data_IF_797608092962
#
_entry.id   IF_797608092962
#
_cell.length_a   1.000
_cell.length_b   1.000
_cell.length_c   1.000
_cell.angle_alpha   90.00
_cell.angle_beta   90.00
_cell.angle_gamma   90.00
#
_symmetry.space_group_name_H-M   'P 1'
#
loop_
_entity.id
_entity.type
_entity.pdbx_description
1 polymer ?
#
# COMPACT_ATOMS: atom_id res chain seq x y z
N UNK A 1 -15.42 13.27 -25.75
CA UNK A 1 -13.86 13.01 -25.94
C UNK A 1 -13.86 11.67 -25.04
N UNK A 2 -13.42 10.87 -25.07
CA UNK A 2 -13.01 9.73 -24.36
C UNK A 2 -11.91 10.73 -22.91
N UNK A 3 -12.82 10.59 -21.55
CA UNK A 3 -12.34 11.19 -20.59
C UNK A 3 -10.62 10.93 -20.06
N UNK A 4 -10.08 11.77 -19.97
CA UNK A 4 -8.13 11.48 -19.61
C UNK A 4 -8.26 10.34 -18.62
N UNK A 5 -7.23 9.46 -19.20
CA UNK A 5 -7.01 8.36 -18.37
C UNK A 5 -6.12 8.46 -17.08
N UNK A 6 -5.34 9.76 -17.52
CA UNK A 6 -3.67 10.07 -16.82
C UNK A 6 -3.94 10.89 -15.95
N UNK A 7 -3.51 10.61 -14.65
CA UNK A 7 -3.55 11.68 -13.74
C UNK A 7 -1.99 11.74 -13.10
N UNK A 8 -1.69 13.53 -13.20
CA UNK A 8 -0.29 13.56 -12.07
C UNK A 8 -0.46 14.58 -11.32
N UNK A 9 -0.28 14.22 -10.41
CA UNK A 9 -0.46 15.63 -9.44
C UNK A 9 0.81 15.56 -8.53
N UNK A 10 0.96 17.01 -8.66
CA UNK A 10 2.45 17.34 -7.60
C UNK A 10 2.03 17.24 -5.75
N UNK A 11 2.88 16.78 -5.08
CA UNK A 11 2.75 16.30 -3.45
C UNK A 11 3.61 16.98 -3.14
N UNK A 12 3.98 16.96 -2.04
CA UNK A 12 5.19 17.30 -1.02
C UNK A 12 5.35 16.14 -0.24
N UNK A 13 6.56 16.05 -0.14
CA UNK A 13 7.26 14.60 1.05
C UNK A 13 7.21 15.56 2.48
N UNK A 14 6.45 14.21 3.15
CA UNK A 14 5.67 14.23 4.69
C UNK A 14 6.97 13.81 5.53
N UNK A 15 7.26 13.27 6.62
CA UNK A 15 7.64 12.58 7.57
C UNK A 15 8.14 11.14 7.34
N UNK A 16 8.96 10.43 6.95
CA UNK A 16 9.28 9.04 7.16
C UNK A 16 8.86 8.21 8.65
N UNK A 17 8.76 7.29 8.12
CA UNK A 17 7.51 6.31 9.13
C UNK A 17 8.54 5.07 9.29
N UNK A 18 9.45 4.68 9.63
CA UNK A 18 9.75 3.32 10.14
C UNK A 18 9.26 2.64 10.57
N UNK A 19 8.83 1.12 10.10
CA UNK A 19 8.12 -0.06 11.13
C UNK A 19 9.05 -1.01 10.55
N UNK A 20 8.74 -1.69 11.53
CA UNK A 20 9.46 -3.08 12.05
C UNK A 20 8.05 -4.38 12.13
N UNK A 21 8.17 -4.94 11.28
CA UNK A 21 7.07 -5.95 11.72
C UNK A 21 7.63 -7.32 12.34
N UNK A 22 7.05 -8.08 13.26
CA UNK A 22 7.85 -9.10 13.73
C UNK A 22 7.47 -10.37 13.30
N UNK A 23 7.55 -11.79 14.10
CA UNK A 23 7.21 -13.66 13.31
C UNK A 23 5.24 -12.79 13.62
N UNK A 24 5.45 -13.59 12.39
CA UNK A 24 3.76 -13.95 12.63
C UNK A 24 2.73 -12.63 11.97
N UNK A 25 3.59 -11.55 12.10
CA UNK A 25 2.55 -9.99 11.62
C UNK A 25 2.16 -10.57 10.17
N UNK A 26 0.93 -10.11 10.13
CA UNK A 26 0.33 -10.15 8.61
C UNK A 26 1.06 -8.77 7.53
N UNK A 27 2.02 -8.86 6.88
CA UNK A 27 2.46 -7.77 6.27
C UNK A 27 1.37 -6.64 5.54
N UNK A 28 0.66 -7.27 4.35
CA UNK A 28 -0.70 -6.21 4.20
C UNK A 28 -1.33 -5.59 5.32
N UNK A 29 -1.86 -6.25 5.94
CA UNK A 29 -3.01 -6.20 6.99
C UNK A 29 -1.99 -5.06 8.15
N UNK A 30 -1.12 -5.68 8.38
CA UNK A 30 -0.09 -4.15 9.28
C UNK A 30 0.04 -3.17 8.79
N UNK A 31 0.38 -3.38 7.64
CA UNK A 31 0.83 -2.06 6.63
C UNK A 31 -0.57 -0.84 6.92
N UNK A 32 -1.69 -1.65 6.51
CA UNK A 32 -2.91 -0.77 6.37
C UNK A 32 -3.38 0.13 8.09
N UNK A 33 -2.88 -1.12 9.25
CA UNK A 33 -3.65 -0.86 10.98
C UNK A 33 -2.81 0.05 11.34
N UNK A 34 -1.24 0.38 10.98
CA UNK A 34 -0.28 1.66 10.90
C UNK A 34 -0.64 2.34 10.63
N UNK A 35 -1.25 2.44 9.14
CA UNK A 35 -1.38 3.75 8.50
C UNK A 35 -3.09 4.74 8.88
N UNK A 36 -3.73 3.65 9.71
CA UNK A 36 -5.05 4.03 9.97
C UNK A 36 -5.10 4.33 11.62
N UNK A 37 -3.67 3.88 12.37
CA UNK A 37 -3.53 4.43 13.84
C UNK A 37 -2.27 5.40 13.43
N UNK A 38 -2.04 6.00 12.12
CA UNK A 38 -0.72 6.59 12.81
C UNK A 38 -1.73 8.08 11.51
N UNK A 39 -2.92 7.61 11.01
CA UNK A 39 -3.68 8.76 10.45
C UNK A 39 -3.00 9.36 8.83
N UNK A 40 -2.06 7.92 8.40
CA UNK A 40 -1.72 8.91 7.53
C UNK A 40 -2.30 8.35 6.12
N UNK A 41 -3.27 8.69 5.40
CA UNK A 41 -3.57 8.44 4.25
C UNK A 41 -3.32 8.12 3.02
N UNK A 42 -1.86 9.27 2.62
CA UNK A 42 -1.11 8.72 1.56
C UNK A 42 0.20 8.56 1.75
N UNK A 43 0.54 7.21 1.10
CA UNK A 43 2.40 7.09 1.56
C UNK A 43 2.35 6.60 0.05
N UNK A 44 4.22 6.72 0.25
CA UNK A 44 4.72 6.40 -1.10
C UNK A 44 5.57 4.71 -0.09
N UNK A 45 5.93 3.85 -0.56
CA UNK A 45 6.85 2.79 -0.20
C UNK A 45 8.00 2.85 -0.28
N UNK A 46 8.93 3.65 0.37
CA UNK A 46 10.04 3.73 -0.11
C UNK A 46 11.14 2.49 -0.14
N UNK A 47 11.25 1.26 0.42
CA UNK A 47 11.81 0.61 0.66
C UNK A 47 11.28 -0.56 1.66
N UNK A 48 11.66 -1.85 1.38
CA UNK A 48 11.00 -2.93 2.15
C UNK A 48 11.75 -4.24 2.36
N UNK A 49 12.08 -4.52 2.91
CA UNK A 49 13.10 -6.31 2.87
C UNK A 49 12.24 -6.84 4.35
N UNK A 50 12.55 -8.24 3.77
CA UNK A 50 12.48 -8.82 5.25
C UNK A 50 12.44 -10.81 5.10
N UNK A 51 11.66 -11.53 5.36
CA UNK A 51 11.20 -12.66 4.90
C UNK A 51 9.71 -13.45 5.48
N UNK A 52 9.10 -13.96 4.80
CA UNK A 52 7.73 -14.22 4.91
C UNK A 52 7.88 -16.03 5.30
N UNK A 53 6.70 -16.60 6.12
CA UNK A 53 6.86 -18.19 5.97
C UNK A 53 5.26 -18.27 5.11
N UNK A 54 4.66 -17.66 5.11
CA UNK A 54 3.10 -17.70 4.53
C UNK A 54 3.08 -16.94 3.06
N UNK A 55 3.30 -17.22 2.01
CA UNK A 55 3.27 -16.24 0.77
C UNK A 55 1.36 -16.11 -0.09
N UNK A 56 1.25 -15.04 -0.26
CA UNK A 56 -0.06 -14.57 -1.14
C UNK A 56 0.34 -13.07 -1.99
N UNK A 57 0.16 -13.60 -3.06
CA UNK A 57 0.86 -12.75 -4.37
C UNK A 57 0.03 -12.82 -5.74
N UNK A 58 -0.19 -12.21 -6.66
CA UNK A 58 -1.14 -12.37 -7.53
C UNK A 58 -0.14 -11.63 -8.98
N UNK A 59 -0.37 -11.94 -10.13
CA UNK A 59 0.18 -11.08 -11.17
C UNK A 59 -0.67 -11.50 -12.15
N UNK A 60 -0.36 -10.73 -13.31
CA UNK A 60 -1.03 -10.76 -14.86
C UNK A 60 -0.57 -12.13 -15.84
N UNK A 61 -1.48 -12.90 -16.33
CA UNK A 61 -0.79 -14.18 -17.14
C UNK A 61 -0.59 -13.55 -18.57
N UNK A 62 -1.37 -12.15 -19.37
CA UNK A 62 -1.04 -12.22 -20.56
C UNK A 62 -1.34 -10.97 -20.91
N UNK A 63 -1.35 -10.56 -22.23
CA UNK A 63 -1.89 -8.80 -22.68
C UNK A 63 -3.31 -9.19 -22.67
N UNK A 64 -4.16 -9.74 -22.44
CA UNK A 64 -5.77 -9.43 -22.82
C UNK A 64 -5.82 -8.78 -21.47
N UNK A 65 -7.49 -8.27 -22.21
CA UNK A 65 -8.06 -7.31 -21.14
C UNK A 65 -9.70 -7.93 -21.11
N UNK A 66 -10.37 -8.12 -19.98
CA UNK A 66 -9.80 -7.47 -18.77
C UNK A 66 -8.46 -8.45 -18.28
N UNK A 67 -7.73 -8.09 -17.65
CA UNK A 67 -6.35 -9.26 -17.69
C UNK A 67 -6.93 -10.55 -16.41
N UNK A 68 -6.58 -11.61 -17.59
CA UNK A 68 -6.02 -12.82 -16.34
C UNK A 68 -5.99 -12.76 -15.41
N UNK A 69 -5.33 -13.09 -13.97
CA UNK A 69 -4.40 -13.02 -12.97
C UNK A 69 -4.26 -14.54 -12.60
N UNK A 70 -2.86 -15.02 -12.26
CA UNK A 70 -2.09 -16.11 -11.70
C UNK A 70 -2.50 -15.89 -9.79
N UNK A 71 -2.81 -16.63 -9.36
CA UNK A 71 -2.56 -16.64 -8.00
C UNK A 71 -1.16 -17.54 -7.13
N UNK A 72 -0.18 -17.01 -6.70
CA UNK A 72 0.69 -17.82 -6.26
C UNK A 72 0.70 -17.86 -4.48
N UNK A 73 -0.12 -19.02 -3.79
CA UNK A 73 0.12 -18.92 -2.49
C UNK A 73 0.48 -20.41 -2.00
N UNK A 74 1.39 -20.01 -1.30
CA UNK A 74 2.24 -20.77 -0.48
C UNK A 74 2.74 -21.06 0.69
N UNK A 75 2.35 -21.71 1.27
CA UNK A 75 2.89 -22.83 3.12
C UNK A 75 3.74 -23.46 3.09
N UNK A 76 4.41 -23.62 4.18
CA UNK A 76 5.53 -22.57 4.46
C UNK A 76 6.72 -23.03 4.33
N UNK A 77 7.47 -21.85 3.14
CA UNK A 77 8.79 -21.96 2.67
C UNK A 77 9.39 -20.40 3.42
N UNK A 78 10.67 -20.62 3.48
CA UNK A 78 11.40 -19.30 3.73
C UNK A 78 11.57 -18.70 2.42
N UNK A 79 10.85 -17.56 2.07
CA UNK A 79 11.08 -16.50 0.92
C UNK A 79 11.79 -15.44 1.75
N UNK A 80 12.43 -14.42 1.11
CA UNK A 80 13.04 -13.39 0.99
C UNK A 80 12.16 -12.50 0.72
N UNK A 81 12.06 -10.88 1.20
CA UNK A 81 11.64 -10.03 0.67
C UNK A 81 12.74 -9.21 0.20
N UNK A 82 12.99 -8.90 -1.07
CA UNK A 82 14.35 -8.25 -1.59
C UNK A 82 14.24 -6.71 -1.29
N UNK A 83 12.54 -6.75 -2.29
CA UNK A 83 12.08 -4.88 -2.30
C UNK A 83 10.83 -5.10 -2.24
N UNK A 84 10.50 -3.70 -1.96
CA UNK A 84 9.20 -3.21 -1.85
C UNK A 84 8.97 -2.26 -2.64
N UNK A 85 8.03 -1.67 -3.83
CA UNK A 85 7.50 -0.85 -4.25
C UNK A 85 5.85 -0.54 -4.35
N UNK A 86 5.12 0.48 -4.18
CA UNK A 86 3.92 0.69 -3.81
C UNK A 86 3.41 2.12 -3.36
N UNK A 87 2.16 2.40 -3.20
CA UNK A 87 1.61 3.50 -2.82
C UNK A 87 0.50 3.11 -2.02
N UNK A 88 0.14 3.77 -0.72
CA UNK A 88 -0.99 3.36 0.21
C UNK A 88 -1.93 5.01 -0.20
N UNK A 89 -2.97 4.99 -0.70
CA UNK A 89 -4.24 5.59 -0.95
C UNK A 89 -5.57 5.43 -0.22
N UNK A 90 -5.79 6.41 0.70
CA UNK A 90 -7.09 6.26 1.77
C UNK A 90 -6.84 5.30 2.68
N UNK A 91 -5.71 4.54 2.96
CA UNK A 91 -5.24 3.22 3.80
C UNK A 91 -5.28 2.20 2.53
N UNK A 92 -5.68 2.53 1.08
CA UNK A 92 -5.66 1.13 0.34
C UNK A 92 -3.93 0.66 0.03
N UNK A 93 -3.67 -0.18 0.26
CA UNK A 93 -2.28 -0.47 0.10
C UNK A 93 -2.18 -1.16 -1.03
N UNK A 94 -1.87 -1.05 -2.51
CA UNK A 94 -0.81 -1.48 -3.42
C UNK A 94 0.61 -1.67 -3.63
N UNK A 95 1.29 -2.47 -3.43
CA UNK A 95 2.20 -2.95 -3.26
C UNK A 95 2.89 -4.04 -3.82
N UNK A 96 3.82 -3.87 -5.04
CA UNK A 96 4.45 -5.26 -5.86
C UNK A 96 5.86 -5.52 -5.15
N UNK A 97 5.95 -6.82 -4.32
CA UNK A 97 7.31 -7.19 -4.10
C UNK A 97 8.13 -8.21 -5.09
N UNK A 98 9.71 -7.82 -4.77
CA UNK A 98 10.94 -8.64 -5.66
C UNK A 98 10.89 -9.70 -4.42
N UNK A 99 10.66 -11.17 -4.80
CA UNK A 99 11.14 -11.86 -3.59
C UNK A 99 12.15 -12.98 -3.80
N UNK A 100 12.67 -13.97 -3.49
CA UNK A 100 13.61 -14.66 -3.33
C UNK A 100 13.67 -15.96 -2.87
N UNK A 101 13.61 -17.23 -3.28
CA UNK A 101 13.94 -18.62 -2.40
C UNK A 101 15.36 -19.11 -3.37
N UNK A 102 15.20 -20.65 -2.83
CA UNK A 102 16.33 -21.56 -3.18
C UNK A 102 16.80 -21.12 -4.74
N UNK A 103 15.12 -21.33 -5.38
CA UNK A 103 14.68 -21.51 -7.03
C UNK A 103 15.16 -20.26 -7.95
N UNK A 104 15.20 -19.20 -6.99
CA UNK A 104 15.25 -17.97 -7.88
C UNK A 104 14.95 -16.90 -7.22
N UNK A 105 15.14 -15.43 -7.81
CA UNK A 105 13.92 -14.38 -7.25
C UNK A 105 12.49 -14.22 -8.33
N UNK A 106 11.36 -14.42 -7.96
CA UNK A 106 10.18 -13.81 -8.34
C UNK A 106 9.38 -12.71 -8.06
N UNK A 107 8.26 -12.79 -8.66
CA UNK A 107 7.45 -11.29 -7.28
C UNK A 107 5.90 -11.24 -7.90
N UNK A 108 5.78 -10.18 -7.32
CA UNK A 108 4.02 -10.12 -7.92
C UNK A 108 3.51 -9.24 -7.15
N UNK A 109 2.04 -8.88 -7.32
CA UNK A 109 1.22 -8.14 -6.59
C UNK A 109 1.13 -8.67 -4.73
N UNK A 110 1.18 -7.55 -3.84
CA UNK A 110 0.75 -7.95 -2.62
C UNK A 110 -0.48 -8.32 -2.13
N UNK A 111 -0.95 -9.85 -1.86
CA UNK A 111 -2.45 -9.81 -1.60
C UNK A 111 -2.14 -10.11 0.21
N UNK A 112 -4.08 -10.33 0.55
CA UNK A 112 -3.65 -10.38 1.89
C UNK A 112 -3.16 -11.78 2.58
N UNK A 113 -2.34 -12.24 3.85
CA UNK A 113 -2.12 -13.41 4.16
C UNK A 113 -0.71 -13.66 3.99
N UNK A 114 -0.05 -12.85 3.40
CA UNK A 114 1.37 -12.62 3.39
C UNK A 114 2.03 -13.03 4.97
N UNK A 115 2.60 -13.49 5.71
CA UNK A 115 3.08 -13.53 7.08
C UNK A 115 4.22 -13.17 7.05
N UNK A 116 5.34 -12.84 8.05
CA UNK A 116 6.33 -12.47 8.66
C UNK A 116 6.82 -13.97 9.39
N UNK A 117 8.12 -14.43 8.39
CA UNK A 117 9.06 -15.39 9.37
C UNK A 117 9.58 -14.91 10.10
N UNK A 118 10.78 -13.88 10.35
CA UNK A 118 11.33 -13.34 11.48
C UNK A 118 11.18 -11.94 11.59
N UNK A 119 11.01 -10.96 10.63
CA UNK A 119 11.25 -9.84 10.50
C UNK A 119 10.84 -8.96 9.21
N UNK A 120 10.08 -7.85 9.00
CA UNK A 120 10.09 -7.02 8.15
C UNK A 120 10.45 -6.14 8.17
N UNK A 121 11.14 -5.15 7.37
CA UNK A 121 11.24 -3.39 7.72
C UNK A 121 11.29 -2.95 6.66
N UNK A 122 10.30 -1.72 6.66
CA UNK A 122 9.82 -0.73 5.61
C UNK A 122 9.27 0.23 6.06
N UNK A 123 10.12 1.60 5.02
CA UNK A 123 10.60 2.95 5.34
C UNK A 123 9.55 3.26 4.15
N UNK A 124 7.96 4.30 4.95
CA UNK A 124 7.09 4.49 4.43
C UNK A 124 7.62 5.93 4.50
N UNK A 125 7.15 6.96 3.67
CA UNK A 125 6.84 7.98 3.10
C UNK A 125 5.57 9.06 3.41
N UNK A 126 5.11 9.61 3.84
CA UNK A 126 3.72 10.87 4.00
C UNK A 126 3.97 11.28 3.14
N UNK A 127 2.63 11.41 1.79
CA UNK A 127 2.52 12.41 1.14
C UNK A 127 0.97 13.62 1.15
N UNK A 128 1.92 14.38 1.33
CA UNK A 128 0.85 15.55 1.76
C UNK A 128 0.61 16.26 0.58
N UNK A 129 -0.72 17.14 0.49
CA UNK A 129 -0.72 18.27 -0.15
C UNK A 129 -1.81 17.80 -1.30
N UNK A 130 -1.82 16.48 -1.68
CA UNK A 130 -2.83 15.75 -2.09
C UNK A 130 -3.85 14.79 -1.54
N UNK A 131 -4.86 14.45 -2.12
CA UNK A 131 -5.51 13.55 -1.50
C UNK A 131 -6.14 12.02 -2.51
N UNK A 132 -5.57 11.66 -2.24
CA UNK A 132 -5.55 9.87 -3.16
C UNK A 132 -6.25 9.03 -2.46
N UNK A 133 -7.13 8.42 -3.72
CA UNK A 133 -8.15 7.66 -3.17
C UNK A 133 -7.95 6.27 -4.44
N UNK A 134 -8.58 5.04 -3.85
CA UNK A 134 -8.65 4.25 -5.51
C UNK A 134 -9.79 3.89 -5.77
N UNK A 135 -10.59 4.26 -6.47
CA UNK A 135 -12.22 3.91 -7.05
C UNK A 135 -12.03 2.83 -8.85
N UNK A 136 -13.02 2.33 -8.67
CA UNK A 136 -13.45 1.42 -9.09
C UNK A 136 -13.51 2.34 -10.71
N UNK A 137 -12.49 1.63 -11.92
CA UNK A 137 -12.83 2.29 -13.31
C UNK A 137 -14.29 1.62 -14.10
N UNK A 138 -15.22 1.21 -14.15
CA UNK A 138 -16.35 0.57 -15.05
C UNK A 138 -15.68 0.00 -15.83
N UNK A 139 -15.50 0.55 -16.78
CA UNK A 139 -14.48 0.61 -18.49
C UNK A 139 -13.58 -0.90 -18.26
N UNK A 140 -12.52 -0.72 -16.81
CA UNK A 140 -11.65 -2.17 -16.77
C UNK A 140 -11.96 -3.01 -15.80
N UNK A 141 -12.63 -2.02 -14.82
CA UNK A 141 -12.94 -3.07 -13.81
C UNK A 141 -11.98 -3.34 -12.56
N UNK A 142 -10.63 -2.54 -13.02
CA UNK A 142 -9.59 -2.08 -11.79
C UNK A 142 -10.21 -0.81 -10.91
N UNK A 143 -9.50 -1.13 -9.35
CA UNK A 143 -9.50 0.01 -8.73
C UNK A 143 -8.15 0.92 -9.47
N UNK A 144 -8.39 1.81 -10.22
CA UNK A 144 -7.50 3.13 -10.23
C UNK A 144 -7.06 4.26 -9.39
N UNK A 145 -5.79 4.51 -9.02
CA UNK A 145 -5.54 5.71 -8.47
C UNK A 145 -6.38 7.29 -8.76
N UNK A 146 -6.85 7.66 -7.86
CA UNK A 146 -7.74 9.17 -8.12
C UNK A 146 -6.86 10.15 -7.25
N UNK A 147 -7.19 11.17 -7.89
CA UNK A 147 -6.93 12.16 -6.96
C UNK A 147 -8.37 13.20 -6.74
N UNK A 148 -8.62 12.78 -5.31
CA UNK A 148 -10.38 13.37 -4.74
C UNK A 148 -10.06 14.96 -4.12
N UNK A 149 -11.15 15.54 -3.99
CA UNK A 149 -11.33 16.45 -2.98
C UNK A 149 -11.85 16.75 -1.93
N UNK A 150 -12.63 15.17 -1.54
CA UNK A 150 -12.42 14.58 0.04
C UNK A 150 -12.14 13.04 -0.10
N UNK A 151 -11.78 12.76 1.20
CA UNK A 151 -12.23 11.36 1.37
C UNK A 151 -13.61 11.26 1.70
N UNK A 152 -13.86 9.48 1.57
CA UNK A 152 -15.16 9.23 1.82
C UNK A 152 -15.47 8.89 3.24
N UNK A 153 -16.35 8.72 3.95
CA UNK A 153 -16.53 8.51 5.19
C UNK A 153 -17.08 7.08 4.80
N UNK A 154 -16.88 6.00 6.46
CA UNK A 154 -17.71 5.13 6.52
C UNK A 154 -19.09 4.64 5.80
N UNK A 155 -19.46 5.91 6.07
CA UNK A 155 -21.37 5.84 5.55
C UNK A 155 -21.54 6.42 4.19
N UNK A 156 -20.27 6.36 3.39
CA UNK A 156 -20.36 7.43 2.21
C UNK A 156 -20.38 8.73 1.90
N UNK A 157 -20.25 9.82 2.79
CA UNK A 157 -20.49 10.66 2.92
C UNK A 157 -19.08 11.44 2.90
N UNK A 158 -18.66 12.99 2.54
CA UNK A 158 -17.49 13.67 2.20
C UNK A 158 -16.90 13.59 3.58
N UNK A 159 -15.49 13.01 3.95
CA UNK A 159 -14.79 13.26 5.37
C UNK A 159 -14.69 15.04 5.34
N UNK A 160 -15.53 15.68 6.65
CA UNK A 160 -15.09 17.04 6.67
C UNK A 160 -13.90 17.07 8.01
N UNK A 161 -12.46 17.49 6.94
CA UNK A 161 -11.37 17.68 7.65
C UNK A 161 -11.77 18.72 8.39
N UNK A 162 -11.89 18.77 9.79
CA UNK A 162 -11.54 19.53 10.60
C UNK A 162 -10.22 20.48 10.67
N UNK A 163 -10.80 21.97 10.92
CA UNK A 163 -9.56 22.64 10.38
C UNK A 163 -8.43 22.22 11.45
N UNK A 164 -7.28 22.38 10.40
CA UNK A 164 -6.00 22.29 10.89
C UNK A 164 -5.28 23.70 11.63
N UNK A 165 -6.02 23.60 12.41
CA UNK A 165 -6.05 24.71 13.65
C UNK A 165 -5.80 24.25 15.58
N UNK A 166 -4.78 24.10 15.39
CA UNK A 166 -4.28 23.58 17.06
C UNK A 166 -3.96 22.46 17.27
N UNK A 167 -2.12 21.74 17.07
CA UNK A 167 -1.68 20.91 18.01
C UNK A 167 -0.41 21.59 17.80
N UNK A 168 -0.22 22.79 18.24
CA UNK A 168 1.35 23.35 18.00
C UNK A 168 1.65 24.18 19.76
N UNK A 169 0.51 23.54 20.67
CA UNK A 169 0.81 24.07 21.65
C UNK A 169 0.97 22.84 23.26
N UNK A 170 1.83 22.02 22.92
CA UNK A 170 2.07 21.27 24.07
C UNK A 170 3.38 20.01 23.92
N UNK A 171 4.40 20.99 23.46
CA UNK A 171 5.69 20.40 24.05
C UNK A 171 6.65 21.18 24.48
N UNK A 172 6.78 22.13 25.44
CA UNK A 172 7.39 23.00 26.82
C UNK A 172 6.64 22.71 28.00
N UNK A 173 7.05 21.84 28.47
CA UNK A 173 7.46 22.14 30.05
C UNK A 173 7.93 20.61 30.48
#
# INVERSE_FOLDING_TARGET
MPAKRMIARGARAGGIVVVRLAYGDLLLESLQEICREQKIRNVVILTGFGSLTDLSVTGVVGPEFPPRRFYNRQRPRGVEIIAMSGVIADYHVHCHLVLCDRRGAFGGHLEPGCRVLSLAEIALMRVDGVKLARRLDPTTGQKLLESVTSYATANGRPDQEGSLHTVARRLRR
#
